data_IF_045485115389
#
_entry.id   IF_045485115389
#
_cell.length_a   1.000
_cell.length_b   1.000
_cell.length_c   1.000
_cell.angle_alpha   90.00
_cell.angle_beta   90.00
_cell.angle_gamma   90.00
#
_symmetry.space_group_name_H-M   'P 1'
#
loop_
_entity.id
_entity.type
_entity.pdbx_description
1 polymer ?
#
# COMPACT_ATOMS: atom_id res chain seq x y z
N UNK A 1 -2.00 -11.54 15.37
CA UNK A 1 -0.89 -10.91 15.17
C UNK A 1 -1.20 -9.33 14.72
N UNK A 2 -0.37 -8.52 15.76
CA UNK A 2 -0.15 -7.11 15.82
C UNK A 2 0.90 -6.72 14.67
N UNK A 3 0.38 -5.76 13.58
CA UNK A 3 1.14 -5.65 12.92
C UNK A 3 2.22 -4.19 13.28
N UNK A 4 3.32 -4.01 12.10
CA UNK A 4 3.92 -2.36 12.96
C UNK A 4 2.37 -1.27 12.54
N UNK A 5 2.85 0.07 13.48
CA UNK A 5 2.10 1.02 12.71
C UNK A 5 2.35 1.64 12.35
N UNK A 6 1.39 1.98 11.09
CA UNK A 6 1.62 2.65 9.73
C UNK A 6 0.31 3.89 9.65
N UNK A 7 0.73 5.04 9.08
CA UNK A 7 -0.35 6.13 8.94
C UNK A 7 -0.30 6.27 7.31
N UNK A 8 -1.09 6.95 6.84
CA UNK A 8 -0.98 7.42 5.54
C UNK A 8 0.12 8.28 5.23
N UNK A 9 0.83 8.42 4.10
CA UNK A 9 1.75 8.46 3.07
C UNK A 9 3.42 7.58 4.16
N UNK A 10 2.92 6.77 4.70
CA UNK A 10 4.48 6.27 5.62
C UNK A 10 4.61 5.03 3.61
N UNK A 11 6.04 4.76 3.86
CA UNK A 11 6.78 4.18 3.34
C UNK A 11 6.85 2.81 3.79
N UNK A 12 6.05 1.66 2.83
CA UNK A 12 6.56 0.41 3.58
C UNK A 12 6.87 -0.45 2.27
N UNK A 13 7.56 -1.56 2.79
CA UNK A 13 8.15 -2.24 1.87
C UNK A 13 7.56 -3.67 1.83
N UNK A 14 6.66 -3.85 0.36
CA UNK A 14 5.13 -4.88 0.15
C UNK A 14 5.77 -6.05 -1.23
N UNK A 15 6.31 -6.78 -0.17
CA UNK A 15 6.87 -8.20 -1.65
C UNK A 15 7.85 -7.54 -2.44
N UNK A 16 9.13 -7.14 -1.94
CA UNK A 16 10.03 -6.05 -2.84
C UNK A 16 9.96 -4.59 -3.58
N UNK A 17 8.51 -4.26 -3.45
CA UNK A 17 7.84 -3.05 -4.06
C UNK A 17 8.44 -2.18 -2.79
N UNK A 18 8.95 -0.96 -3.21
CA UNK A 18 8.54 0.16 -2.34
C UNK A 18 7.36 0.69 -2.49
N UNK A 19 6.45 0.91 -1.08
CA UNK A 19 4.93 1.58 -1.33
C UNK A 19 4.42 2.38 -0.57
N UNK A 20 3.71 3.65 -1.04
CA UNK A 20 3.68 4.76 -0.33
C UNK A 20 2.08 4.05 0.15
N UNK A 21 1.80 4.37 1.38
CA UNK A 21 0.60 3.75 2.49
C UNK A 21 -0.70 5.01 1.97
N UNK A 22 -2.05 4.78 1.38
CA UNK A 22 -2.84 5.65 0.88
C UNK A 22 -3.35 5.23 2.24
N UNK A 23 -4.33 4.40 2.84
CA UNK A 23 -5.27 4.08 3.66
C UNK A 23 -5.33 3.12 4.41
N UNK A 24 -5.32 3.15 5.69
CA UNK A 24 -5.13 2.13 6.84
C UNK A 24 -6.45 2.07 6.94
N UNK A 25 -6.95 0.57 7.05
CA UNK A 25 -8.06 -0.30 7.41
C UNK A 25 -8.70 -0.52 8.15
N UNK A 26 -9.74 -0.65 9.05
CA UNK A 26 -9.78 -0.84 10.39
C UNK A 26 -9.73 -1.90 10.64
N UNK A 27 -9.30 -2.17 12.05
CA UNK A 27 -9.16 -4.26 12.47
C UNK A 27 -10.43 -4.96 12.12
N UNK A 28 -10.33 -5.80 11.69
CA UNK A 28 -11.37 -6.70 11.21
C UNK A 28 -11.69 -6.29 9.85
N UNK A 29 -11.28 -5.47 8.79
CA UNK A 29 -11.40 -5.45 7.61
C UNK A 29 -11.36 -6.39 6.40
N UNK A 30 -12.33 -6.80 5.68
CA UNK A 30 -12.13 -7.77 4.87
C UNK A 30 -10.83 -7.18 3.23
N UNK A 31 -10.13 -6.15 3.47
CA UNK A 31 -9.35 -6.21 2.47
C UNK A 31 -8.16 -5.47 3.43
N UNK A 32 -7.93 -6.55 4.62
CA UNK A 32 -6.75 -6.34 4.30
C UNK A 32 -6.21 -5.20 5.84
N UNK A 33 -5.32 -4.71 5.90
CA UNK A 33 -4.57 -3.80 6.53
C UNK A 33 -4.91 -2.25 6.15
N UNK A 34 -4.16 -2.72 4.64
CA UNK A 34 -4.22 -0.98 4.42
C UNK A 34 -4.30 -1.51 2.72
N UNK A 35 -4.40 -0.17 1.91
CA UNK A 35 -3.86 0.29 0.43
C UNK A 35 -2.56 0.94 0.15
N UNK A 36 -2.07 0.29 -0.25
CA UNK A 36 -1.35 1.36 -1.17
C UNK A 36 -1.07 1.44 -2.41
N UNK A 37 -0.10 2.44 -2.71
CA UNK A 37 0.30 2.54 -4.55
C UNK A 37 1.71 1.88 -4.39
N UNK A 38 2.03 1.96 -5.26
CA UNK A 38 3.83 1.50 -6.46
C UNK A 38 3.44 1.72 -7.46
N UNK A 39 4.48 1.43 -7.78
CA UNK A 39 5.19 1.53 -9.40
C UNK A 39 5.45 2.82 -9.82
N UNK A 40 6.36 3.67 -10.02
CA UNK A 40 6.55 4.76 -10.46
C UNK A 40 5.81 5.07 -11.82
N UNK A 41 6.12 4.06 -12.41
CA UNK A 41 5.94 4.67 -13.93
C UNK A 41 4.38 4.15 -14.46
N UNK A 42 4.21 2.74 -13.78
CA UNK A 42 2.37 3.06 -13.80
C UNK A 42 1.69 2.85 -12.44
N UNK A 43 1.77 4.01 -12.05
CA UNK A 43 1.20 3.53 -10.05
C UNK A 43 -0.42 2.82 -10.02
N UNK A 44 0.15 2.03 -9.62
CA UNK A 44 -0.85 0.57 -9.09
C UNK A 44 -1.23 1.12 -7.76
N UNK A 45 -2.46 0.62 -7.31
CA UNK A 45 -3.12 0.41 -5.98
C UNK A 45 -3.03 -0.57 -5.74
N UNK A 46 -2.92 -1.24 -4.38
CA UNK A 46 -2.98 -3.05 -4.10
C UNK A 46 -3.75 -2.72 -2.47
N UNK A 47 -5.05 -3.64 -2.07
CA UNK A 47 -4.40 -3.81 -0.96
C UNK A 47 -3.53 -5.08 -0.44
N UNK A 48 -3.54 -4.71 0.72
CA UNK A 48 -1.79 -5.34 1.94
C UNK A 48 -2.46 -5.94 3.16
N UNK A 49 -1.42 -7.26 3.13
CA UNK A 49 -1.77 -7.77 4.66
C UNK A 49 -0.62 -7.91 5.32
N UNK A 50 -0.31 -8.48 6.38
CA UNK A 50 0.81 -9.19 7.50
C UNK A 50 0.89 -9.97 7.90
N UNK A 51 1.71 -11.09 7.49
CA UNK A 51 1.83 -12.33 7.46
C UNK A 51 2.03 -12.87 9.03
N UNK A 52 2.31 -11.37 10.19
CA UNK A 52 3.49 -11.74 11.09
C UNK A 52 4.82 -11.95 11.17
N UNK A 53 5.45 -11.54 9.96
CA UNK A 53 6.69 -11.01 9.54
C UNK A 53 7.01 -10.28 8.44
N UNK A 54 6.47 -9.99 7.19
CA UNK A 54 6.36 -9.06 6.36
C UNK A 54 5.58 -8.92 5.77
N UNK A 55 4.96 -7.44 5.11
CA UNK A 55 4.14 -6.98 4.36
C UNK A 55 3.87 -7.70 3.35
N UNK A 56 2.56 -8.49 2.12
CA UNK A 56 2.29 -8.89 1.49
C UNK A 56 1.30 -9.06 0.91
N UNK A 57 1.24 -8.99 -0.88
CA UNK A 57 -0.15 -8.46 -1.53
C UNK A 57 -1.07 -10.06 -1.50
N UNK A 58 -2.59 -10.03 -0.75
CA UNK A 58 -3.48 -11.13 -0.85
C UNK A 58 -3.67 -11.85 -2.03
N UNK A 59 -3.70 -13.06 -2.31
CA UNK A 59 -4.11 -13.40 -3.35
C UNK A 59 -5.58 -13.96 -2.81
N UNK A 60 -6.35 -12.23 -3.39
CA UNK A 60 -7.87 -12.26 -3.39
C UNK A 60 -7.83 -11.46 -4.72
N UNK A 61 -9.23 -11.42 -4.81
CA UNK A 61 -9.92 -10.31 -6.40
C UNK A 61 -9.46 -9.05 -5.82
N UNK A 62 -8.21 -8.66 -6.69
CA UNK A 62 -8.13 -7.20 -6.14
C UNK A 62 -9.08 -6.15 -7.12
N UNK A 63 -9.75 -5.58 -5.94
CA UNK A 63 -10.21 -3.80 -6.67
C UNK A 63 -9.46 -3.10 -6.63
N UNK A 64 -8.24 -3.60 -6.25
CA UNK A 64 -6.95 -2.79 -6.95
C UNK A 64 -7.01 -1.90 -8.26
N UNK A 65 -6.91 -0.77 -8.58
CA UNK A 65 -6.81 0.31 -9.55
C UNK A 65 -5.90 1.43 -10.13
N UNK A 66 -5.80 2.16 -11.38
CA UNK A 66 -4.70 2.66 -11.30
C UNK A 66 -4.68 4.03 -10.31
N UNK A 67 -3.68 4.24 -9.99
CA UNK A 67 -3.70 5.83 -8.94
C UNK A 67 -3.24 6.81 -10.31
N UNK A 68 -4.18 8.00 -10.13
CA UNK A 68 -4.41 9.15 -10.92
C UNK A 68 -2.73 9.81 -10.15
N UNK A 69 -2.61 10.54 -11.53
CA UNK A 69 -1.55 11.83 -11.55
C UNK A 69 -1.85 12.68 -10.29
N UNK A 70 -3.14 13.24 -10.46
CA UNK A 70 -3.21 14.19 -9.00
C UNK A 70 -3.19 13.99 -8.02
N UNK A 71 -3.22 12.57 -7.11
CA UNK A 71 -3.52 11.71 -5.88
C UNK A 71 -2.14 12.39 -5.46
N UNK A 72 -2.57 12.51 -4.05
CA UNK A 72 -1.04 13.47 -3.34
C UNK A 72 -0.03 11.73 -3.18
N UNK A 73 -0.90 10.78 -2.92
CA UNK A 73 0.07 9.91 -2.28
C UNK A 73 0.77 8.87 -3.84
N UNK A 74 0.20 9.16 -4.92
CA UNK A 74 0.77 9.15 -6.77
C UNK A 74 1.75 10.02 -6.51
N UNK A 75 1.78 11.64 -5.97
CA UNK A 75 3.03 12.58 -6.55
C UNK A 75 3.64 12.44 -5.74
N UNK A 76 3.80 11.52 -4.09
CA UNK A 76 4.72 11.37 -3.08
C UNK A 76 5.47 10.15 -4.06
N UNK A 77 5.12 8.85 -4.18
CA UNK A 77 5.29 7.99 -5.08
C UNK A 77 5.94 8.47 -6.13
N UNK A 78 5.66 9.10 -7.15
CA UNK A 78 7.03 9.50 -8.46
C UNK A 78 7.79 10.53 -7.85
N UNK A 79 7.51 11.52 -6.34
CA UNK A 79 9.11 12.15 -5.86
C UNK A 79 10.07 11.02 -5.57
N UNK A 80 9.21 9.88 -5.37
CA UNK A 80 10.60 8.91 -4.72
C UNK A 80 10.25 8.41 -2.98
N UNK A 81 10.97 7.77 -3.24
CA UNK A 81 11.86 7.74 -1.44
C UNK A 81 12.92 8.44 -0.99
N UNK A 82 13.71 9.04 -0.89
CA UNK A 82 14.93 10.05 -0.49
C UNK A 82 14.90 11.05 -1.82
#
# INVERSE_FOLDING_TARGET
>A
MEHPEIIPSDWIDVAGCACVVMRVYPKNSPFGVCKVVFNKVKPTTRDVDWNGEKWFFPQRPDFGGYGRDDDPYVRQLKKGRY
#
